data_IF_754238446523
#
_entry.id   IF_754238446523
#
_cell.length_a   1.000
_cell.length_b   1.000
_cell.length_c   1.000
_cell.angle_alpha   90.00
_cell.angle_beta   90.00
_cell.angle_gamma   90.00
#
_symmetry.space_group_name_H-M   'P 1'
#
loop_
_entity.id
_entity.type
_entity.pdbx_description
1 polymer ?
#
# COMPACT_ATOMS: atom_id res chain seq x y z
N UNK A 1 32.84 -21.22 22.04
CA UNK A 1 31.80 -20.00 21.27
C UNK A 1 32.75 -20.10 19.84
N UNK A 2 31.96 -20.50 18.87
CA UNK A 2 31.99 -19.80 16.99
C UNK A 2 31.38 -22.02 16.82
N UNK A 3 30.34 -21.90 16.54
CA UNK A 3 29.46 -22.86 15.79
C UNK A 3 28.71 -22.15 15.00
N UNK A 4 29.57 -21.24 13.96
CA UNK A 4 28.95 -20.66 12.61
C UNK A 4 28.79 -21.46 11.56
N UNK A 5 27.67 -22.54 11.38
CA UNK A 5 28.24 -23.50 10.28
C UNK A 5 27.62 -22.53 8.90
N UNK A 6 28.98 -22.22 8.21
CA UNK A 6 29.18 -21.85 6.57
C UNK A 6 28.76 -22.75 6.00
N UNK A 7 27.24 -22.66 5.71
CA UNK A 7 26.80 -23.23 4.18
C UNK A 7 26.97 -22.41 3.34
N UNK A 8 28.10 -22.83 2.28
CA UNK A 8 27.99 -22.12 1.19
C UNK A 8 27.22 -22.88 -0.11
N UNK A 9 26.07 -22.53 -0.64
CA UNK A 9 25.51 -23.11 -1.39
C UNK A 9 24.21 -24.03 -0.76
N UNK A 10 23.26 -23.52 -0.34
CA UNK A 10 21.71 -24.48 0.06
C UNK A 10 20.86 -24.14 -1.27
N UNK A 11 21.45 -24.99 -2.29
CA UNK A 11 20.23 -24.94 -3.41
C UNK A 11 19.52 -25.97 -3.00
N UNK A 12 18.34 -25.35 -2.60
CA UNK A 12 17.00 -26.23 -2.34
C UNK A 12 16.20 -26.21 -3.71
N UNK A 13 16.70 -27.31 -4.54
CA UNK A 13 16.59 -27.71 -5.49
C UNK A 13 16.22 -29.40 -5.08
N UNK A 14 15.20 -29.75 -5.23
CA UNK A 14 15.18 -31.40 -5.48
C UNK A 14 15.70 -31.62 -7.01
N UNK A 15 16.87 -31.31 -6.93
CA UNK A 15 18.48 -31.73 -7.78
C UNK A 15 18.91 -32.31 -6.69
N UNK A 16 19.40 -33.89 -6.69
CA UNK A 16 20.75 -34.42 -5.96
C UNK A 16 21.56 -33.90 -7.16
N UNK A 17 22.98 -33.48 -6.71
CA UNK A 17 24.41 -33.28 -7.91
C UNK A 17 24.11 -32.31 -8.89
N UNK A 18 25.33 -31.48 -8.67
CA UNK A 18 25.72 -30.44 -9.99
C UNK A 18 27.20 -29.86 -9.61
N UNK A 19 28.02 -30.27 -8.79
CA UNK A 19 29.60 -29.80 -8.73
C UNK A 19 29.54 -29.54 -10.35
N UNK A 20 30.46 -28.37 -10.97
CA UNK A 20 30.85 -27.90 -11.98
C UNK A 20 30.82 -29.15 -13.12
N UNK A 21 29.50 -29.75 -13.80
CA UNK A 21 29.52 -30.60 -14.17
C UNK A 21 28.07 -31.25 -14.66
N UNK A 22 27.94 -31.31 -15.54
CA UNK A 22 26.16 -32.50 -15.88
C UNK A 22 25.19 -32.60 -15.01
N UNK A 23 24.17 -31.78 -15.58
CA UNK A 23 22.94 -32.55 -15.07
C UNK A 23 22.67 -34.03 -14.99
N UNK A 24 22.10 -34.25 -13.57
CA UNK A 24 21.65 -35.09 -13.32
C UNK A 24 20.56 -34.97 -12.44
N UNK A 25 18.80 -35.66 -13.53
CA UNK A 25 17.69 -35.59 -12.71
C UNK A 25 17.30 -36.36 -11.86
N UNK A 26 16.73 -36.08 -10.67
CA UNK A 26 16.28 -37.10 -9.37
C UNK A 26 15.09 -38.28 -10.22
N UNK A 27 16.12 -39.16 -10.87
CA UNK A 27 16.07 -40.22 -10.89
C UNK A 27 16.36 -41.36 -9.43
N UNK A 28 15.64 -41.82 -8.50
CA UNK A 28 15.51 -42.99 -8.54
C UNK A 28 16.67 -43.00 -6.84
N UNK A 29 16.53 -42.29 -5.73
CA UNK A 29 16.96 -42.96 -4.50
C UNK A 29 15.61 -44.00 -3.76
N UNK A 30 16.54 -45.68 -3.95
CA UNK A 30 15.73 -46.47 -3.49
C UNK A 30 15.30 -45.69 -2.00
N UNK A 31 14.10 -45.93 -1.68
CA UNK A 31 13.56 -45.66 -0.42
C UNK A 31 12.89 -44.73 -0.58
N UNK A 32 11.41 -44.34 -0.53
CA UNK A 32 10.83 -43.50 -0.73
C UNK A 32 10.42 -43.03 0.98
N UNK A 33 11.57 -41.66 0.76
CA UNK A 33 11.14 -41.09 1.83
C UNK A 33 10.16 -39.67 1.46
N UNK A 34 8.84 -39.45 1.75
CA UNK A 34 7.86 -37.82 1.14
C UNK A 34 8.83 -37.41 2.07
N UNK A 35 9.40 -36.17 1.44
CA UNK A 35 9.59 -35.11 2.43
C UNK A 35 8.47 -33.85 2.64
N UNK A 36 7.42 -33.75 3.84
CA UNK A 36 6.44 -33.19 3.83
C UNK A 36 7.04 -31.66 3.85
N UNK A 37 7.63 -31.41 4.89
CA UNK A 37 8.27 -29.84 4.69
C UNK A 37 9.60 -30.08 4.80
N UNK A 38 10.41 -28.95 4.33
CA UNK A 38 11.60 -28.50 4.71
C UNK A 38 12.00 -26.98 5.43
N UNK A 39 12.82 -26.86 6.36
CA UNK A 39 13.10 -25.84 7.19
C UNK A 39 14.54 -25.45 7.59
N UNK A 40 14.74 -24.10 7.03
CA UNK A 40 16.03 -23.78 7.35
C UNK A 40 15.56 -22.73 8.10
N UNK A 41 16.82 -22.60 9.43
CA UNK A 41 16.70 -22.02 10.29
C UNK A 41 17.96 -21.79 11.09
N UNK A 42 18.39 -20.26 11.38
CA UNK A 42 18.95 -19.95 12.15
C UNK A 42 20.69 -20.22 11.67
N UNK A 43 20.68 -19.72 10.08
CA UNK A 43 21.65 -19.92 9.16
C UNK A 43 22.09 -18.31 8.55
N UNK A 44 23.58 -17.84 7.74
CA UNK A 44 23.77 -17.14 7.14
C UNK A 44 24.48 -17.89 5.66
N UNK A 45 23.77 -16.88 4.97
CA UNK A 45 23.70 -17.07 3.48
C UNK A 45 24.21 -15.72 2.92
N UNK A 46 25.39 -15.58 2.37
CA UNK A 46 26.19 -14.43 2.30
C UNK A 46 27.13 -15.20 0.92
N UNK A 47 27.56 -13.91 -0.08
CA UNK A 47 28.31 -14.07 -0.88
C UNK A 47 28.50 -14.84 -2.01
N UNK A 48 27.13 -15.70 -2.28
CA UNK A 48 26.62 -16.32 -3.37
C UNK A 48 27.13 -15.60 -4.93
N UNK A 49 27.52 -16.38 -5.51
CA UNK A 49 27.64 -15.89 -7.46
C UNK A 49 25.78 -15.13 -7.86
N UNK A 50 24.93 -16.16 -7.03
CA UNK A 50 23.29 -16.22 -7.98
C UNK A 50 22.39 -15.63 -6.48
N UNK A 51 21.37 -16.65 -5.80
CA UNK A 51 20.62 -16.63 -5.13
C UNK A 51 21.25 -17.04 -4.19
N UNK A 52 20.76 -16.20 -2.75
CA UNK A 52 21.30 -16.66 -1.18
C UNK A 52 20.49 -17.69 -0.87
N UNK A 53 18.97 -18.03 -1.01
CA UNK A 53 17.91 -19.41 -0.97
C UNK A 53 17.41 -19.54 -2.33
N UNK A 54 17.31 -20.31 -3.31
CA UNK A 54 16.35 -20.85 -4.21
C UNK A 54 15.35 -21.99 -4.10
N UNK A 55 14.14 -21.78 -3.84
CA UNK A 55 12.98 -23.05 -3.90
C UNK A 55 12.69 -23.32 -4.78
N UNK A 56 12.50 -24.61 -5.55
CA UNK A 56 12.06 -25.04 -6.79
C UNK A 56 10.97 -26.28 -6.11
N UNK A 57 9.73 -26.33 -6.90
CA UNK A 57 9.03 -27.29 -6.67
C UNK A 57 7.75 -27.36 -5.51
N UNK A 58 6.46 -28.33 -5.24
CA UNK A 58 5.79 -27.95 -4.37
C UNK A 58 5.99 -28.10 -3.03
N UNK A 59 7.30 -28.87 -2.51
CA UNK A 59 7.49 -29.50 -0.71
C UNK A 59 7.35 -28.20 0.01
N UNK A 60 6.43 -27.70 1.19
CA UNK A 60 6.48 -26.67 2.01
C UNK A 60 7.75 -26.09 2.11
N UNK A 61 8.23 -25.16 2.13
CA UNK A 61 9.35 -24.53 2.50
C UNK A 61 9.19 -23.24 3.57
N UNK A 62 9.88 -23.37 4.84
CA UNK A 62 10.22 -22.32 5.66
C UNK A 62 11.36 -21.88 6.35
N UNK A 63 11.46 -20.41 5.99
CA UNK A 63 12.76 -19.76 6.14
C UNK A 63 12.91 -19.08 7.84
N UNK A 64 13.72 -19.25 8.82
CA UNK A 64 13.25 -18.65 9.90
C UNK A 64 14.61 -18.03 10.43
N UNK A 65 14.38 -16.69 11.06
CA UNK A 65 16.08 -15.96 11.25
C UNK A 65 16.70 -16.70 10.84
N UNK A 66 17.32 -16.48 9.73
CA UNK A 66 18.16 -16.14 8.58
C UNK A 66 19.08 -15.08 8.43
N UNK A 67 20.34 -14.60 8.48
CA UNK A 67 20.85 -13.53 7.66
C UNK A 67 21.11 -13.73 6.03
N UNK A 68 20.48 -13.12 5.14
CA UNK A 68 20.73 -13.58 3.68
C UNK A 68 21.22 -12.05 3.22
N UNK A 69 22.60 -12.00 2.61
CA UNK A 69 23.12 -10.95 2.42
C UNK A 69 24.25 -10.53 1.19
N UNK A 70 24.62 -9.74 0.75
CA UNK A 70 25.41 -9.58 -0.42
C UNK A 70 25.19 -10.51 -1.16
N UNK A 71 24.63 -11.34 -1.73
CA UNK A 71 24.57 -12.11 -3.10
C UNK A 71 24.44 -11.39 -3.98
N UNK A 72 25.32 -12.42 -5.08
CA UNK A 72 25.33 -11.75 -6.43
C UNK A 72 24.16 -11.73 -7.08
N UNK A 73 22.54 -11.89 -6.54
CA UNK A 73 21.36 -11.77 -7.46
C UNK A 73 20.67 -11.64 -6.57
N UNK A 74 19.27 -12.67 -5.90
CA UNK A 74 18.38 -12.08 -5.20
C UNK A 74 18.64 -13.00 -3.35
N UNK A 75 18.30 -11.96 -2.43
CA UNK A 75 18.15 -12.83 -1.29
C UNK A 75 17.47 -14.21 -1.31
N UNK A 76 16.50 -14.23 -1.32
CA UNK A 76 15.34 -15.64 -1.29
C UNK A 76 14.84 -15.66 -3.03
N UNK A 77 14.98 -16.64 -3.43
CA UNK A 77 13.65 -16.61 -4.73
C UNK A 77 13.17 -17.91 -4.70
N UNK A 78 11.51 -17.57 -4.75
CA UNK A 78 10.36 -18.30 -4.55
C UNK A 78 9.98 -18.91 -6.32
N UNK A 79 10.52 -20.23 -6.77
CA UNK A 79 10.23 -20.31 -8.08
C UNK A 79 8.85 -21.23 -7.79
N UNK A 80 7.98 -21.36 -9.09
CA UNK A 80 7.40 -22.41 -9.51
C UNK A 80 6.89 -23.30 -8.85
N UNK A 81 5.34 -23.10 -8.49
CA UNK A 81 4.80 -24.47 -7.10
C UNK A 81 4.77 -24.23 -5.66
N UNK A 82 6.15 -23.20 -5.37
CA UNK A 82 6.60 -23.44 -4.30
C UNK A 82 5.38 -22.49 -3.33
N UNK A 83 6.03 -23.06 -2.13
CA UNK A 83 4.90 -22.96 -0.90
C UNK A 83 5.86 -22.34 0.03
N UNK A 84 5.89 -20.84 0.25
CA UNK A 84 7.25 -20.58 1.31
C UNK A 84 6.19 -19.95 2.59
N UNK A 85 7.12 -19.92 3.41
CA UNK A 85 7.22 -18.67 4.72
C UNK A 85 8.42 -18.27 4.78
N UNK A 86 8.91 -17.18 5.09
CA UNK A 86 10.04 -16.26 5.27
C UNK A 86 9.52 -15.57 6.48
N UNK A 87 10.14 -16.07 7.86
CA UNK A 87 9.77 -15.95 8.91
C UNK A 87 11.07 -15.03 9.65
N UNK A 88 11.08 -13.44 10.18
CA UNK A 88 11.98 -12.96 11.67
C UNK A 88 13.36 -13.17 10.81
N UNK A 89 13.17 -12.65 9.24
CA UNK A 89 14.87 -12.74 8.48
C UNK A 89 15.23 -11.36 8.27
N UNK A 90 16.59 -11.51 8.13
CA UNK A 90 17.17 -10.15 7.83
C UNK A 90 17.43 -10.08 6.29
N UNK A 91 16.95 -9.66 5.45
CA UNK A 91 17.73 -9.86 4.27
C UNK A 91 17.87 -8.66 2.99
N UNK A 92 19.15 -8.58 3.14
CA UNK A 92 19.75 -7.06 2.89
C UNK A 92 20.85 -7.17 1.90
N UNK A 93 21.94 -5.98 1.59
CA UNK A 93 22.28 -5.78 0.40
C UNK A 93 22.43 -6.65 -0.51
N UNK A 94 21.98 -7.47 -1.45
CA UNK A 94 21.62 -8.29 -2.49
C UNK A 94 21.55 -7.39 -3.46
N UNK A 95 22.15 -7.79 -4.66
CA UNK A 95 22.74 -7.46 -5.78
C UNK A 95 21.16 -7.13 -7.15
N UNK A 96 20.46 -7.60 -6.59
CA UNK A 96 18.79 -7.34 -6.87
C UNK A 96 17.83 -7.14 -6.14
N UNK A 97 16.86 -8.06 -5.88
CA UNK A 97 15.97 -7.72 -5.17
C UNK A 97 16.53 -8.86 -3.69
N UNK A 98 15.15 -8.20 -2.46
CA UNK A 98 15.55 -9.01 -1.40
C UNK A 98 15.36 -10.51 -1.13
N UNK A 99 13.51 -10.57 -1.54
CA UNK A 99 12.49 -11.56 -1.84
C UNK A 99 12.29 -11.33 -3.70
N UNK A 100 12.30 -12.43 -3.99
CA UNK A 100 12.00 -12.65 -5.35
C UNK A 100 10.73 -13.62 -5.67
N UNK A 101 9.60 -13.64 -5.69
CA UNK A 101 8.43 -14.00 -6.07
C UNK A 101 8.00 -14.34 -7.50
N UNK A 102 8.00 -15.67 -8.09
CA UNK A 102 7.68 -16.29 -9.49
C UNK A 102 7.24 -17.32 -9.43
N UNK A 103 5.69 -17.43 -10.11
CA UNK A 103 5.29 -18.22 -10.64
C UNK A 103 4.93 -19.23 -9.18
N UNK A 104 5.12 -18.41 -7.94
CA UNK A 104 5.01 -19.66 -6.65
C UNK A 104 3.31 -20.19 -6.56
N UNK A 105 3.25 -21.18 -5.82
CA UNK A 105 1.52 -21.57 -5.40
C UNK A 105 1.24 -20.67 -4.49
N UNK A 106 2.29 -20.24 -3.29
CA UNK A 106 2.18 -18.99 -2.61
C UNK A 106 2.95 -18.99 -1.63
N UNK A 107 2.96 -17.37 -0.89
CA UNK A 107 4.41 -16.90 -0.10
C UNK A 107 3.83 -16.41 0.75
N UNK A 108 4.17 -16.54 2.47
CA UNK A 108 4.05 -15.81 3.45
C UNK A 108 5.62 -15.14 3.78
N UNK A 109 5.54 -13.79 3.63
CA UNK A 109 6.65 -13.11 4.04
C UNK A 109 6.45 -12.07 5.46
N UNK A 110 6.62 -12.98 6.81
CA UNK A 110 6.10 -11.87 8.17
C UNK A 110 7.59 -11.57 9.11
N UNK A 111 7.08 -10.40 9.56
CA UNK A 111 8.21 -10.12 10.75
C UNK A 111 9.62 -9.96 10.26
N UNK A 112 10.15 -9.62 8.92
CA UNK A 112 11.58 -9.33 8.33
C UNK A 112 11.70 -7.98 8.29
N UNK A 113 13.17 -7.95 8.42
CA UNK A 113 13.46 -6.54 8.11
C UNK A 113 14.72 -7.04 6.59
N UNK A 114 13.99 -6.09 5.30
CA UNK A 114 14.52 -6.19 3.84
C UNK A 114 14.96 -5.29 3.84
N UNK A 115 15.62 -4.81 3.32
CA UNK A 115 16.70 -3.45 2.71
C UNK A 115 17.99 -3.65 2.49
N UNK A 116 18.41 -2.05 1.71
CA UNK A 116 19.28 -2.07 1.47
C UNK A 116 19.62 -2.79 0.09
N UNK A 117 18.75 -3.60 -0.74
CA UNK A 117 18.65 -4.37 -1.73
C UNK A 117 18.93 -3.35 -3.12
N UNK A 118 19.59 -3.79 -4.10
CA UNK A 118 20.02 -2.64 -5.57
C UNK A 118 18.21 -2.71 -6.07
N UNK A 119 17.47 -3.32 -6.09
CA UNK A 119 16.24 -3.28 -6.79
C UNK A 119 15.22 -3.07 -5.84
N UNK A 120 14.13 -3.60 -5.62
CA UNK A 120 13.53 -3.67 -4.92
C UNK A 120 13.25 -4.53 -3.33
N UNK A 121 12.85 -4.21 -2.26
CA UNK A 121 12.89 -5.35 -1.37
C UNK A 121 11.80 -6.63 -1.47
N UNK A 122 10.60 -6.26 -2.08
CA UNK A 122 9.81 -7.65 -2.81
C UNK A 122 9.24 -7.19 -3.89
N UNK A 123 9.75 -8.30 -4.93
CA UNK A 123 9.04 -8.27 -6.41
C UNK A 123 8.29 -9.89 -6.37
N UNK A 124 7.07 -9.33 -6.88
CA UNK A 124 6.06 -10.17 -7.33
C UNK A 124 6.13 -10.37 -8.74
N UNK A 125 6.03 -11.73 -9.33
CA UNK A 125 6.03 -11.67 -10.88
C UNK A 125 5.43 -13.29 -10.78
N UNK A 126 3.90 -13.08 -11.82
CA UNK A 126 3.25 -13.92 -12.11
C UNK A 126 2.76 -13.91 -13.67
N UNK A 127 3.28 -15.45 -14.47
CA UNK A 127 2.67 -15.44 -15.65
C UNK A 127 1.79 -15.84 -16.20
N UNK A 128 1.41 -16.07 -16.91
CA UNK A 128 -0.07 -17.00 -17.74
C UNK A 128 -0.25 -18.40 -17.76
N UNK A 129 0.35 -19.07 -16.82
CA UNK A 129 0.46 -20.42 -16.20
C UNK A 129 -0.92 -20.92 -15.54
N UNK A 130 -1.78 -22.12 -16.26
CA UNK A 130 -2.74 -22.09 -16.16
C UNK A 130 -3.16 -23.06 -14.86
N UNK A 131 -1.59 -23.48 -14.33
CA UNK A 131 -2.08 -24.82 -13.34
C UNK A 131 -1.97 -24.03 -12.18
N UNK A 132 -1.53 -22.68 -11.65
CA UNK A 132 -1.70 -21.65 -10.70
C UNK A 132 -2.22 -20.87 -11.25
N UNK A 133 -3.77 -20.84 -10.78
CA UNK A 133 -4.64 -19.91 -11.42
C UNK A 133 -4.75 -18.44 -10.76
N UNK A 134 -3.82 -18.12 -9.49
CA UNK A 134 -3.71 -16.98 -8.36
C UNK A 134 -2.37 -17.41 -7.79
N UNK A 135 -1.31 -16.60 -7.69
CA UNK A 135 -0.76 -16.44 -6.84
C UNK A 135 -0.92 -15.79 -5.42
N UNK A 136 -1.10 -16.37 -4.44
CA UNK A 136 -1.43 -15.89 -3.14
C UNK A 136 -0.53 -15.49 -2.43
N UNK A 137 -0.30 -14.13 -1.70
CA UNK A 137 0.81 -13.32 -1.21
C UNK A 137 0.63 -12.63 0.07
N UNK A 138 1.35 -12.83 0.78
CA UNK A 138 1.05 -12.45 2.14
C UNK A 138 2.14 -11.40 2.82
N UNK A 139 2.58 -10.45 3.10
CA UNK A 139 3.35 -9.56 3.71
C UNK A 139 2.82 -8.78 5.18
N UNK A 140 3.22 -9.42 6.22
CA UNK A 140 2.65 -8.94 7.45
C UNK A 140 3.84 -8.72 8.31
N UNK A 141 3.50 -7.53 8.79
CA UNK A 141 4.37 -6.77 10.03
C UNK A 141 5.98 -6.63 9.47
N UNK A 142 6.76 -6.42 8.39
CA UNK A 142 7.74 -6.35 8.10
C UNK A 142 8.59 -4.95 8.13
N UNK A 143 9.40 -4.52 8.02
CA UNK A 143 10.13 -3.79 7.91
C UNK A 143 10.94 -3.53 6.55
N UNK A 144 10.34 -2.94 5.31
CA UNK A 144 11.10 -2.81 4.57
C UNK A 144 11.56 -1.37 3.85
N UNK A 145 12.58 -1.32 3.88
CA UNK A 145 13.20 -0.02 4.27
C UNK A 145 14.85 0.38 3.02
N UNK A 146 15.05 1.04 2.65
CA UNK A 146 16.28 1.70 2.01
C UNK A 146 16.88 0.93 1.16
N UNK A 147 15.88 0.34 0.06
CA UNK A 147 15.85 -0.21 -1.23
C UNK A 147 16.01 0.97 -2.45
N UNK A 148 16.74 0.14 -3.21
CA UNK A 148 17.11 0.79 -4.85
C UNK A 148 16.25 1.18 -5.84
N UNK A 149 14.99 0.35 -5.55
CA UNK A 149 13.91 0.82 -5.59
C UNK A 149 12.28 0.56 -4.98
N UNK A 150 11.46 -0.40 -5.02
CA UNK A 150 10.31 0.19 -4.11
C UNK A 150 10.38 -0.75 -3.06
N UNK A 151 9.62 -0.99 -1.91
CA UNK A 151 9.69 -1.93 -1.28
C UNK A 151 9.02 -2.87 -1.59
N UNK A 152 7.87 -2.80 -1.89
CA UNK A 152 7.05 -3.89 -2.39
C UNK A 152 6.63 -3.53 -4.20
N UNK A 153 6.96 -4.65 -4.90
CA UNK A 153 6.72 -4.08 -5.93
C UNK A 153 5.80 -5.41 -6.71
N UNK A 154 4.60 -5.25 -7.35
CA UNK A 154 4.52 -6.18 -8.45
C UNK A 154 4.38 -6.29 -10.14
N UNK A 155 4.70 -7.22 -10.61
CA UNK A 155 4.79 -6.94 -12.13
C UNK A 155 4.66 -8.12 -12.75
N UNK A 156 2.77 -8.62 -12.77
CA UNK A 156 2.52 -10.10 -13.29
C UNK A 156 2.26 -9.55 -14.85
N UNK A 157 2.84 -10.67 -15.57
CA UNK A 157 1.90 -10.51 -16.98
C UNK A 157 0.28 -10.14 -16.88
N UNK A 158 -0.50 -9.26 -17.98
CA UNK A 158 -1.50 -8.69 -17.90
C UNK A 158 -2.86 -10.13 -17.42
N UNK A 159 -2.38 -10.77 -17.65
CA UNK A 159 -3.37 -12.37 -17.30
C UNK A 159 -3.43 -13.13 -16.34
N UNK A 160 -1.31 -12.85 -15.63
CA UNK A 160 -1.47 -12.98 -14.28
C UNK A 160 -1.92 -12.88 -13.10
N UNK A 161 -2.89 -13.68 -12.60
CA UNK A 161 -3.41 -13.56 -11.36
C UNK A 161 -2.56 -13.03 -9.91
N UNK A 162 -2.27 -12.00 -9.19
CA UNK A 162 -1.69 -11.85 -7.94
C UNK A 162 -2.88 -11.57 -7.16
N UNK A 163 -3.44 -12.33 -5.77
CA UNK A 163 -3.77 -11.80 -4.74
C UNK A 163 -2.83 -11.65 -3.39
N UNK A 164 -2.65 -10.29 -3.37
CA UNK A 164 -1.57 -9.84 -2.35
C UNK A 164 -2.03 -8.86 -1.50
N UNK A 165 -2.03 -9.44 -0.15
CA UNK A 165 -2.29 -8.68 1.16
C UNK A 165 -0.95 -8.23 2.26
N UNK A 166 -1.28 -6.85 2.48
CA UNK A 166 0.03 -6.37 3.10
C UNK A 166 -1.09 -5.72 3.79
N UNK A 167 0.01 -6.20 5.34
CA UNK A 167 -0.79 -6.12 6.47
C UNK A 167 0.30 -5.69 7.30
N UNK A 168 -0.09 -4.22 8.52
CA UNK A 168 0.91 -4.11 9.33
C UNK A 168 2.09 -3.35 9.55
N UNK A 169 2.81 -3.48 7.33
CA UNK A 169 4.07 -3.48 7.53
C UNK A 169 4.64 -1.88 8.11
N UNK A 170 5.85 -1.41 7.67
CA UNK A 170 6.66 -0.31 8.07
C UNK A 170 7.32 -0.13 7.16
N UNK A 171 6.94 0.75 5.77
CA UNK A 171 7.55 0.48 4.83
C UNK A 171 8.68 1.88 4.42
N UNK A 172 9.60 1.99 4.23
CA UNK A 172 9.99 3.63 4.40
C UNK A 172 11.19 3.78 3.78
N UNK A 173 11.95 5.02 3.40
CA UNK A 173 12.70 5.35 2.84
C UNK A 173 13.71 4.55 1.37
N UNK A 174 12.44 3.78 1.11
CA UNK A 174 12.54 3.62 -0.67
C UNK A 174 13.12 4.56 -1.29
N UNK A 175 13.98 4.52 -2.45
CA UNK A 175 14.00 5.06 -3.60
C UNK A 175 13.12 5.32 -4.35
N UNK A 176 12.33 4.64 -4.85
CA UNK A 176 10.94 4.81 -5.02
C UNK A 176 9.78 4.89 -4.30
N UNK A 177 8.58 4.09 -4.89
CA UNK A 177 7.62 4.11 -3.80
C UNK A 177 7.61 3.41 -2.98
N UNK A 178 7.04 2.99 -1.67
CA UNK A 178 7.38 2.05 -0.75
C UNK A 178 5.90 1.06 -1.54
N UNK A 179 5.05 1.05 -1.96
CA UNK A 179 3.96 -0.12 -3.01
C UNK A 179 3.84 0.29 -4.22
N UNK A 180 4.03 -0.60 -5.25
CA UNK A 180 3.98 -0.29 -6.81
C UNK A 180 2.93 -1.76 -6.96
N UNK A 181 1.98 -1.56 -7.29
CA UNK A 181 1.01 -2.23 -8.75
C UNK A 181 1.24 -1.97 -9.50
N UNK A 182 0.84 -3.46 -10.37
CA UNK A 182 0.40 -3.28 -11.74
C UNK A 182 -0.45 -4.59 -12.04
N UNK A 183 -0.91 -4.58 -13.28
CA UNK A 183 -1.49 -5.47 -13.71
C UNK A 183 -2.31 -6.03 -12.61
N UNK A 184 -3.35 -7.53 -13.35
CA UNK A 184 -3.93 -8.51 -12.99
C UNK A 184 -3.85 -8.52 -11.11
N UNK A 185 -3.17 -7.78 -10.30
CA UNK A 185 -3.09 -7.43 -8.75
C UNK A 185 -4.40 -7.14 -7.86
N UNK A 186 -4.84 -8.36 -7.14
CA UNK A 186 -6.18 -7.59 -6.27
C UNK A 186 -4.78 -7.34 -4.77
N UNK A 187 -4.97 -6.24 -4.71
CA UNK A 187 -4.30 -5.45 -3.72
C UNK A 187 -5.47 -5.46 -2.36
N UNK A 188 -5.12 -6.18 -1.04
CA UNK A 188 -5.54 -5.76 0.35
C UNK A 188 -4.46 -5.16 0.94
N UNK A 189 -4.52 -3.71 1.50
CA UNK A 189 -3.43 -3.21 1.97
C UNK A 189 -3.95 -2.32 3.12
N UNK A 190 -3.72 -3.58 4.59
CA UNK A 190 -4.40 -2.65 5.39
C UNK A 190 -3.63 -2.47 6.76
N UNK A 191 -3.81 -1.51 7.42
CA UNK A 191 -2.45 -1.06 8.94
C UNK A 191 -1.13 -0.91 8.86
N UNK A 192 -1.08 -0.25 7.28
CA UNK A 192 0.53 -0.14 7.10
C UNK A 192 0.87 1.29 7.43
N UNK A 193 2.02 1.30 7.74
CA UNK A 193 2.91 2.71 7.87
C UNK A 193 4.03 3.05 7.24
N UNK A 194 3.64 3.69 5.86
CA UNK A 194 4.33 3.85 4.53
C UNK A 194 4.94 5.58 4.21
N UNK A 195 5.78 5.56 4.60
CA UNK A 195 6.45 7.00 4.76
C UNK A 195 7.35 7.23 4.17
N UNK A 196 8.01 8.44 3.92
CA UNK A 196 10.15 8.85 3.67
C UNK A 196 10.34 8.00 2.25
N UNK A 197 9.22 7.62 1.59
CA UNK A 197 9.89 6.93 -0.01
C UNK A 197 10.07 8.08 -0.81
N UNK A 198 10.78 7.67 -1.88
CA UNK A 198 11.26 8.69 -2.84
C UNK A 198 10.35 9.04 -4.07
N UNK A 199 9.21 8.68 -4.38
CA UNK A 199 8.04 8.44 -5.02
C UNK A 199 6.59 8.94 -4.14
N UNK A 200 5.58 7.93 -4.53
CA UNK A 200 4.27 7.68 -3.98
C UNK A 200 4.50 6.88 -3.06
N UNK A 201 3.87 6.98 -1.39
CA UNK A 201 3.41 5.66 -0.79
C UNK A 201 3.02 4.44 -1.12
N UNK A 202 1.96 4.66 -2.01
CA UNK A 202 1.20 3.58 -2.90
C UNK A 202 1.15 4.14 -3.80
N UNK A 203 0.90 3.62 -5.17
CA UNK A 203 1.24 3.45 -6.48
C UNK A 203 0.39 2.40 -7.61
N UNK A 204 -0.68 2.49 -8.13
CA UNK A 204 -0.96 1.65 -9.01
C UNK A 204 -0.96 2.06 -10.71
N UNK A 205 -0.16 1.55 -11.47
CA UNK A 205 -0.03 2.19 -12.65
C UNK A 205 -1.06 1.28 -13.40
N UNK A 206 -1.27 2.35 -14.72
CA UNK A 206 -1.71 1.39 -16.34
C UNK A 206 -1.42 0.53 -16.38
N UNK A 207 -2.45 -0.74 -16.56
CA UNK A 207 -2.39 -1.97 -17.03
C UNK A 207 -2.96 -2.73 -18.01
N UNK A 208 -2.97 -3.49 -18.46
CA UNK A 208 -3.79 -3.83 -19.59
C UNK A 208 -5.09 -4.41 -18.96
N UNK A 209 -4.84 -5.42 -17.55
CA UNK A 209 -5.39 -5.68 -16.98
C UNK A 209 -5.41 -4.87 -15.67
N UNK A 210 -6.95 -3.54 -15.29
CA UNK A 210 -6.52 -3.23 -14.10
C UNK A 210 -6.41 -4.11 -12.75
N UNK A 211 -5.38 -3.61 -11.84
CA UNK A 211 -5.48 -3.71 -10.59
C UNK A 211 -6.97 -3.69 -9.88
N UNK A 212 -7.44 -4.03 -8.72
CA UNK A 212 -8.18 -4.10 -7.81
C UNK A 212 -7.50 -3.54 -6.55
N UNK A 213 -8.14 -2.63 -6.25
CA UNK A 213 -7.46 -1.94 -4.77
C UNK A 213 -8.34 -2.37 -3.73
N UNK A 214 -7.88 -2.47 -2.57
CA UNK A 214 -8.56 -1.90 -1.05
C UNK A 214 -7.83 -1.59 0.04
N UNK A 215 -7.67 -0.41 0.00
CA UNK A 215 -6.95 0.72 0.58
C UNK A 215 -7.07 1.23 2.05
N UNK A 216 -7.01 0.11 3.13
CA UNK A 216 -7.85 1.08 4.21
C UNK A 216 -6.86 0.72 5.37
N UNK A 217 -6.96 1.65 6.39
CA UNK A 217 -6.72 2.05 8.07
C UNK A 217 -5.40 2.16 7.56
N UNK A 218 -4.05 2.81 6.48
CA UNK A 218 -2.66 2.99 6.80
C UNK A 218 -3.03 4.69 7.05
N UNK A 219 -1.18 4.38 7.12
CA UNK A 219 -0.51 5.56 7.54
C UNK A 219 0.49 6.00 6.47
N UNK A 220 -0.13 6.77 5.77
CA UNK A 220 0.96 7.55 4.31
C UNK A 220 1.26 8.54 4.67
N UNK A 221 2.84 8.65 4.80
CA UNK A 221 3.18 10.23 4.88
C UNK A 221 4.23 10.70 4.46
N UNK A 222 4.93 11.58 4.26
CA UNK A 222 5.85 12.15 3.74
C UNK A 222 7.28 11.41 2.71
N UNK A 223 6.43 11.07 1.29
CA UNK A 223 6.39 10.73 1.11
C UNK A 223 6.94 12.09 -0.23
N UNK A 224 8.14 11.57 -1.23
CA UNK A 224 8.39 12.78 -1.94
C UNK A 224 7.17 12.67 -3.35
N UNK A 225 6.13 12.56 -3.14
CA UNK A 225 5.38 12.80 -4.06
C UNK A 225 4.02 11.79 -3.77
N UNK A 226 3.09 11.88 -4.50
CA UNK A 226 1.27 11.73 -3.85
C UNK A 226 1.31 10.51 -2.78
N UNK A 227 1.00 10.77 -1.52
CA UNK A 227 0.79 9.80 -0.71
C UNK A 227 -0.04 8.57 -1.29
N UNK A 228 -1.00 8.57 -1.83
CA UNK A 228 -1.66 7.35 -2.71
C UNK A 228 -2.00 8.12 -4.18
N UNK A 229 -1.58 7.05 -4.98
CA UNK A 229 -1.64 7.87 -6.09
C UNK A 229 -2.18 6.09 -7.33
N UNK A 230 -3.71 6.46 -7.80
CA UNK A 230 -4.06 5.68 -9.04
C UNK A 230 -4.05 6.32 -10.48
N UNK A 231 -2.86 5.61 -10.64
CA UNK A 231 -2.88 6.09 -12.11
C UNK A 231 -4.34 5.76 -13.07
N UNK A 232 -4.62 6.48 -14.41
CA UNK A 232 -5.95 6.31 -15.10
C UNK A 232 -5.75 4.62 -15.95
N UNK A 233 -7.42 4.43 -16.08
CA UNK A 233 -7.00 3.15 -16.91
C UNK A 233 -7.80 2.12 -16.00
N UNK A 234 -7.33 2.21 -14.45
CA UNK A 234 -7.69 0.79 -13.26
C UNK A 234 -9.56 1.03 -13.35
N UNK A 235 -10.07 0.15 -13.81
CA UNK A 235 -11.33 -0.13 -13.78
C UNK A 235 -11.92 -1.49 -12.69
N UNK A 236 -11.15 -1.93 -12.10
CA UNK A 236 -11.43 -2.44 -10.64
C UNK A 236 -12.54 -1.90 -9.57
N UNK A 237 -12.54 -2.69 -8.63
CA UNK A 237 -13.31 -2.35 -6.97
C UNK A 237 -11.85 -1.39 -6.47
N UNK A 238 -12.27 0.14 -6.37
CA UNK A 238 -10.99 0.37 -5.96
C UNK A 238 -11.43 1.30 -4.97
N UNK A 239 -11.24 0.89 -3.35
CA UNK A 239 -11.51 1.67 -2.32
C UNK A 239 -10.51 2.09 -1.43
N UNK A 240 -10.38 3.69 -1.37
CA UNK A 240 -9.47 4.49 -0.71
C UNK A 240 -10.18 4.78 0.79
N UNK A 241 -10.12 3.84 2.05
CA UNK A 241 -10.60 4.25 3.29
C UNK A 241 -10.17 4.38 4.42
N UNK A 242 -10.76 4.92 5.49
CA UNK A 242 -10.10 5.00 6.84
C UNK A 242 -8.73 5.14 6.82
N UNK A 243 -8.37 5.61 5.87
CA UNK A 243 -6.66 6.37 5.47
C UNK A 243 -5.95 7.45 6.22
N UNK A 244 -5.30 7.51 7.25
CA UNK A 244 -4.39 8.79 7.31
C UNK A 244 -3.47 8.97 6.56
N UNK A 245 -3.39 10.42 5.27
CA UNK A 245 -2.38 10.75 4.59
C UNK A 245 -1.98 11.93 4.78
N UNK A 246 -0.77 12.44 4.83
CA UNK A 246 -0.44 13.69 5.35
C UNK A 246 0.93 13.75 5.10
N UNK A 247 1.47 15.05 4.95
CA UNK A 247 2.72 15.59 4.67
C UNK A 247 3.35 14.91 3.71
N UNK A 248 2.78 14.47 2.52
CA UNK A 248 3.22 13.71 1.34
C UNK A 248 3.36 14.98 0.53
N UNK A 249 4.69 15.21 -0.53
CA UNK A 249 5.40 16.19 -1.15
C UNK A 249 4.18 16.54 -2.35
N UNK A 250 3.27 15.68 -2.96
CA UNK A 250 2.36 16.25 -3.58
C UNK A 250 1.17 16.08 -3.10
N UNK A 251 0.21 15.92 -3.74
CA UNK A 251 -1.10 15.56 -3.55
C UNK A 251 -1.57 14.15 -2.40
N UNK A 252 -2.34 14.47 -1.46
CA UNK A 252 -2.56 13.27 -0.65
C UNK A 252 -3.01 12.07 -1.44
N UNK A 253 -4.32 12.12 -1.79
CA UNK A 253 -4.73 11.07 -2.70
C UNK A 253 -4.92 12.20 -4.13
N UNK A 254 -4.30 11.12 -4.80
CA UNK A 254 -3.89 11.28 -6.11
C UNK A 254 -4.68 10.89 -7.47
N UNK A 255 -5.56 10.76 -7.93
CA UNK A 255 -6.14 9.79 -9.16
C UNK A 255 -6.42 10.19 -10.62
N UNK A 256 -5.67 9.98 -11.29
CA UNK A 256 -5.83 9.77 -12.23
C UNK A 256 -4.31 10.08 -13.04
N UNK A 257 -4.08 10.99 -14.10
CA UNK A 257 -2.86 11.73 -14.50
C UNK A 257 -1.88 10.87 -15.44
N UNK A 258 -1.44 10.71 -15.87
CA UNK A 258 -0.29 10.27 -16.82
C UNK A 258 -1.61 9.32 -17.75
N UNK A 259 -0.64 9.43 -18.99
CA UNK A 259 -0.85 8.97 -20.61
C UNK A 259 -1.55 7.24 -20.55
N UNK A 260 -2.51 7.28 -20.13
CA UNK A 260 -3.69 6.19 -20.57
C UNK A 260 -4.17 6.91 -21.39
N UNK A 261 -4.76 5.78 -23.41
CA UNK A 261 -5.83 5.83 -23.95
C UNK A 261 -7.31 5.62 -23.10
N UNK A 262 -7.58 5.27 -22.19
CA UNK A 262 -8.45 5.19 -21.46
C UNK A 262 -8.18 5.87 -19.67
N UNK A 263 -8.91 7.11 -19.93
CA UNK A 263 -8.78 8.22 -19.44
C UNK A 263 -9.78 8.03 -17.86
N UNK A 264 -10.76 7.03 -17.30
CA UNK A 264 -11.42 6.62 -16.81
C UNK A 264 -11.35 5.75 -15.58
N UNK A 265 -11.66 5.86 -14.32
CA UNK A 265 -11.28 5.48 -13.24
C UNK A 265 -13.00 4.55 -13.22
N UNK A 266 -13.37 3.90 -12.51
CA UNK A 266 -14.41 3.18 -12.45
C UNK A 266 -14.50 2.43 -11.31
N UNK A 267 -15.99 2.69 -10.28
CA UNK A 267 -16.29 2.75 -9.17
C UNK A 267 -14.87 2.66 -8.39
N UNK A 268 -14.70 4.19 -8.31
CA UNK A 268 -13.85 4.29 -6.74
C UNK A 268 -14.25 5.49 -5.90
N UNK A 269 -14.42 5.03 -5.10
CA UNK A 269 -14.36 5.15 -3.36
C UNK A 269 -13.54 5.78 -2.72
N UNK A 270 -13.41 7.27 -2.14
CA UNK A 270 -12.77 7.65 -1.37
C UNK A 270 -13.61 8.22 -0.44
N UNK A 271 -13.24 7.20 0.98
CA UNK A 271 -14.45 7.56 2.03
C UNK A 271 -13.73 7.21 3.08
N UNK A 272 -14.38 8.54 4.42
CA UNK A 272 -13.63 8.56 5.72
C UNK A 272 -12.11 8.28 5.74
N UNK A 273 -11.50 9.24 4.79
CA UNK A 273 -9.59 9.03 4.90
C UNK A 273 -9.55 10.87 5.54
N UNK A 274 -8.49 11.09 6.93
CA UNK A 274 -8.40 12.46 7.15
C UNK A 274 -7.27 12.57 6.61
N UNK A 275 -7.50 13.50 5.39
CA UNK A 275 -5.89 14.30 4.21
C UNK A 275 -5.64 15.21 5.03
N UNK A 276 -4.09 15.51 5.40
CA UNK A 276 -3.74 16.76 5.83
C UNK A 276 -2.59 17.48 5.44
N UNK A 277 -2.67 18.21 5.44
CA UNK A 277 -1.04 18.76 4.92
C UNK A 277 -0.07 18.66 3.89
N UNK A 278 -0.40 17.70 3.26
CA UNK A 278 -0.03 17.30 1.71
C UNK A 278 -0.08 18.70 0.45
N UNK A 279 1.35 18.23 0.07
CA UNK A 279 1.56 19.17 -1.02
C UNK A 279 2.35 20.25 -0.90
N UNK A 280 2.95 20.50 -1.98
CA UNK A 280 4.24 21.90 -2.52
C UNK A 280 3.91 22.16 -3.91
N UNK A 281 3.93 23.35 -4.53
CA UNK A 281 3.76 23.84 -5.34
C UNK A 281 2.43 23.77 -6.03
N UNK A 282 2.49 23.68 -7.64
CA UNK A 282 1.48 23.62 -8.17
C UNK A 282 0.64 21.41 -8.00
N UNK A 283 0.95 20.88 -7.47
CA UNK A 283 0.59 19.55 -7.21
C UNK A 283 -0.39 19.12 -6.47
N UNK A 284 -0.17 20.05 -4.56
CA UNK A 284 -0.38 20.22 -3.06
C UNK A 284 -1.87 20.03 -2.79
N UNK A 285 -2.68 19.56 -3.83
CA UNK A 285 -4.03 18.90 -3.72
C UNK A 285 -4.58 18.07 -2.38
N UNK A 286 -5.32 18.16 -1.36
CA UNK A 286 -5.27 16.96 -0.47
C UNK A 286 -5.94 15.64 -1.03
N UNK A 287 -7.29 15.99 -2.21
CA UNK A 287 -7.79 14.69 -3.00
C UNK A 287 -8.22 15.54 -4.30
N UNK A 288 -7.45 14.74 -4.88
CA UNK A 288 -7.38 14.98 -6.96
C UNK A 288 -7.75 14.08 -7.57
N UNK A 289 -9.04 14.23 -8.06
CA UNK A 289 -9.50 13.25 -9.17
C UNK A 289 -9.43 14.29 -10.70
N UNK A 290 -8.39 13.48 -11.43
CA UNK A 290 -8.72 14.04 -13.18
C UNK A 290 -9.21 13.01 -13.92
N UNK A 291 -9.74 12.11 -13.47
CA UNK A 291 -9.73 11.14 -14.22
C UNK A 291 -11.42 11.63 -14.93
N UNK A 292 -11.75 10.85 -16.14
CA UNK A 292 -13.11 10.91 -16.20
C UNK A 292 -14.67 10.17 -16.44
N UNK A 293 -13.66 9.51 -14.88
CA UNK A 293 -14.57 8.55 -14.20
C UNK A 293 -15.54 9.00 -13.10
N UNK A 294 -16.50 7.94 -12.92
CA UNK A 294 -18.07 8.67 -12.03
C UNK A 294 -16.98 8.02 -10.54
N UNK A 295 -17.14 8.93 -9.54
CA UNK A 295 -16.31 8.85 -8.49
C UNK A 295 -17.10 9.27 -7.07
N UNK A 296 -16.75 8.81 -6.27
CA UNK A 296 -17.66 8.73 -4.93
C UNK A 296 -16.57 9.75 -3.62
N UNK A 297 -16.42 10.60 -3.27
CA UNK A 297 -15.74 11.30 -2.21
C UNK A 297 -16.94 11.75 -0.96
N UNK A 298 -16.78 11.11 -0.09
CA UNK A 298 -17.39 11.55 0.57
C UNK A 298 -17.21 11.03 2.52
N UNK A 299 -17.55 11.80 3.38
CA UNK A 299 -16.87 11.32 5.33
C UNK A 299 -15.46 11.32 5.08
N UNK A 300 -14.97 12.56 4.46
CA UNK A 300 -13.31 12.35 4.18
C UNK A 300 -13.26 14.05 5.26
N UNK A 301 -12.24 13.85 5.90
CA UNK A 301 -11.60 15.47 6.26
C UNK A 301 -10.26 15.74 5.60
N UNK A 302 -10.20 17.18 5.15
CA UNK A 302 -9.56 17.14 4.23
C UNK A 302 -9.27 18.49 5.05
N UNK A 303 -8.16 18.70 5.33
CA UNK A 303 -7.13 20.00 6.03
C UNK A 303 -5.86 20.87 5.70
N UNK A 304 -5.72 21.52 5.76
CA UNK A 304 -4.27 22.01 5.52
C UNK A 304 -3.58 21.65 4.54
N UNK A 305 -4.21 21.75 3.60
CA UNK A 305 -3.47 21.17 2.36
C UNK A 305 -3.38 22.22 1.59
N UNK A 306 -1.73 22.32 0.94
CA UNK A 306 -1.16 23.34 0.52
C UNK A 306 -1.97 24.10 -1.09
N UNK A 307 -2.76 23.44 -1.69
CA UNK A 307 -3.31 24.24 -2.80
C UNK A 307 -5.04 24.45 -2.39
N UNK A 308 -5.41 23.22 -2.44
CA UNK A 308 -6.93 23.19 -1.96
C UNK A 308 -7.53 21.67 -1.62
N UNK A 309 -8.49 21.77 -1.16
CA UNK A 309 -9.14 20.73 -0.11
C UNK A 309 -9.35 19.33 -1.33
N UNK A 310 -10.43 19.51 -2.33
CA UNK A 310 -10.79 18.93 -2.85
C UNK A 310 -10.81 19.38 -4.33
N UNK A 311 -9.88 18.60 -5.15
CA UNK A 311 -9.93 18.96 -6.69
C UNK A 311 -10.69 17.60 -7.90
N UNK A 312 -11.97 18.17 -8.29
CA UNK A 312 -12.26 17.33 -9.55
C UNK A 312 -12.68 17.92 -10.72
N UNK A 313 -12.37 16.95 -11.60
CA UNK A 313 -11.89 17.43 -12.97
C UNK A 313 -13.86 18.06 -13.66
N UNK A 314 -14.43 17.56 -13.05
CA UNK A 314 -16.45 18.22 -13.05
C UNK A 314 -17.34 18.36 -12.14
N UNK A 315 -16.38 19.32 -11.42
CA UNK A 315 -16.82 19.62 -9.62
C UNK A 315 -18.46 18.51 -9.54
N UNK A 316 -17.85 17.57 -9.34
CA UNK A 316 -18.94 16.29 -9.07
C UNK A 316 -18.05 14.99 -8.41
N UNK A 317 -19.11 14.31 -7.72
CA UNK A 317 -18.53 13.12 -6.71
C UNK A 317 -18.20 13.63 -5.44
N UNK A 318 -18.46 14.56 -5.14
CA UNK A 318 -18.19 14.83 -3.33
C UNK A 318 -19.41 15.29 -2.71
N UNK A 319 -19.48 14.83 -1.66
CA UNK A 319 -20.40 15.08 -0.72
C UNK A 319 -19.86 14.86 0.91
N UNK A 320 -20.90 15.42 2.05
CA UNK A 320 -20.43 15.24 3.18
C UNK A 320 -19.18 15.06 3.76
N UNK A 321 -18.10 16.00 3.05
CA UNK A 321 -17.12 16.25 3.44
C UNK A 321 -16.44 17.18 4.67
N UNK A 322 -15.59 17.03 5.31
CA UNK A 322 -15.23 18.40 6.09
C UNK A 322 -13.79 19.17 5.91
N UNK A 323 -13.61 20.14 5.60
CA UNK A 323 -12.72 20.86 4.18
C UNK A 323 -12.17 22.23 5.41
N UNK A 324 -11.09 22.21 5.69
CA UNK A 324 -10.90 23.36 6.68
C UNK A 324 -9.20 23.91 5.86
N UNK A 325 -8.90 24.87 5.57
CA UNK A 325 -7.78 25.98 5.48
C UNK A 325 -6.63 25.20 4.90
N UNK A 326 -7.57 24.61 3.75
CA UNK A 326 -6.71 24.27 2.50
C UNK A 326 -6.40 25.67 1.58
N UNK A 327 -5.27 25.68 0.74
CA UNK A 327 -4.59 26.72 0.17
C UNK A 327 -4.22 27.81 0.83
N UNK A 328 -4.02 27.17 2.11
CA UNK A 328 -3.60 28.97 3.49
C UNK A 328 -4.80 30.07 3.44
N UNK A 329 -6.29 29.60 2.70
CA UNK A 329 -7.38 30.28 3.34
C UNK A 329 -7.68 30.13 4.70
N UNK A 330 -8.25 31.39 5.12
CA UNK A 330 -8.61 31.36 6.74
C UNK A 330 -10.01 30.74 6.88
N UNK A 331 -11.26 30.73 7.58
CA UNK A 331 -12.22 30.09 7.85
C UNK A 331 -13.02 30.91 7.00
N UNK A 332 -13.94 29.77 6.91
CA UNK A 332 -15.18 30.65 6.58
C UNK A 332 -16.25 31.07 7.93
N UNK A 333 -16.38 30.24 9.22
CA UNK A 333 -16.89 30.80 9.93
C UNK A 333 -16.65 31.91 10.75
N UNK A 334 -15.80 32.45 10.86
CA UNK A 334 -15.54 33.89 11.63
C UNK A 334 -16.51 35.50 11.37
N UNK A 335 -16.79 34.93 9.79
CA UNK A 335 -17.83 35.95 9.25
C UNK A 335 -18.71 35.77 8.55
N UNK A 336 -20.31 34.91 8.45
CA UNK A 336 -20.97 35.16 7.79
C UNK A 336 -21.17 35.83 6.89
N UNK A 337 -20.95 37.09 7.37
CA UNK A 337 -21.44 38.03 6.20
C UNK A 337 -19.86 38.53 5.18
N UNK A 338 -18.67 38.44 5.67
CA UNK A 338 -17.65 38.23 5.20
C UNK A 338 -16.62 36.87 4.34
N UNK A 339 -17.17 35.98 4.95
CA UNK A 339 -16.58 34.87 3.94
C UNK A 339 -17.27 34.90 2.70
N UNK A 340 -16.52 34.72 1.26
CA UNK A 340 -16.81 35.31 0.66
C UNK A 340 -17.13 34.17 -0.49
N UNK A 341 -17.40 33.90 -1.67
CA UNK A 341 -17.76 32.51 -2.31
C UNK A 341 -16.24 32.11 -2.99
N UNK A 342 -15.55 32.81 -2.72
CA UNK A 342 -13.99 32.75 -3.09
C UNK A 342 -12.87 31.58 -2.12
N UNK A 343 -13.40 31.49 -0.56
CA UNK A 343 -12.85 30.48 0.16
C UNK A 343 -13.18 29.19 0.07
N UNK A 344 -14.45 29.21 0.05
CA UNK A 344 -15.05 27.79 -0.30
C UNK A 344 -14.68 27.37 -1.80
N UNK A 345 -14.70 28.35 -2.71
CA UNK A 345 -14.24 28.17 -4.57
C UNK A 345 -12.87 26.99 -4.05
N UNK A 346 -11.66 27.74 -3.08
CA UNK A 346 -10.48 27.11 -2.76
C UNK A 346 -10.48 25.85 -2.16
N UNK A 347 -11.34 25.70 -0.92
CA UNK A 347 -11.42 24.47 -0.52
C UNK A 347 -12.09 23.53 -1.62
N UNK A 348 -12.87 23.82 -3.01
CA UNK A 348 -13.18 23.01 -3.52
C UNK A 348 -12.37 22.79 -5.33
N UNK A 349 -11.31 23.36 -5.54
CA UNK A 349 -10.54 23.39 -5.92
C UNK A 349 -11.35 24.31 -8.34
N UNK A 350 -12.00 25.51 -7.38
CA UNK A 350 -12.41 26.46 -7.96
C UNK A 350 -13.72 26.00 -8.33
N UNK A 351 -14.38 25.44 -7.83
CA UNK A 351 -15.72 24.65 -8.12
C UNK A 351 -16.67 25.23 -7.39
N UNK A 352 -17.71 25.70 -8.03
CA UNK A 352 -18.79 26.92 -7.80
C UNK A 352 -19.27 26.70 -6.52
N UNK A 353 -19.84 25.40 -6.25
CA UNK A 353 -20.74 24.94 -5.28
C UNK A 353 -20.44 24.05 -4.07
N UNK A 354 -20.69 23.68 -2.98
CA UNK A 354 -20.00 22.58 -2.20
C UNK A 354 -21.05 21.36 -2.61
N UNK A 355 -20.89 19.98 -2.19
CA UNK A 355 -21.25 18.78 -2.27
C UNK A 355 -22.48 19.02 -0.91
N UNK A 356 -23.96 18.35 -1.01
CA UNK A 356 -24.78 17.99 -0.57
C UNK A 356 -23.74 17.65 1.19
N UNK A 357 -23.95 18.38 2.45
CA UNK A 357 -23.68 17.69 3.55
C UNK A 357 -22.03 18.36 3.53
N UNK A 358 -21.71 18.60 3.05
CA UNK A 358 -19.80 19.32 3.10
C UNK A 358 -20.03 20.35 3.94
N UNK A 359 -19.10 20.55 4.88
CA UNK A 359 -18.53 21.46 5.83
C UNK A 359 -17.38 22.34 5.62
N UNK A 360 -17.31 23.47 6.15
CA UNK A 360 -16.08 24.64 5.92
C UNK A 360 -15.75 24.75 7.47
N UNK A 361 -15.29 24.21 8.24
CA UNK A 361 -15.19 24.41 9.64
C UNK A 361 -13.57 23.58 10.40
N UNK A 362 -13.27 23.93 11.34
CA UNK A 362 -12.29 23.45 12.01
C UNK A 362 -12.52 22.03 12.35
N UNK A 363 -11.59 20.76 11.47
CA UNK A 363 -11.97 19.92 12.17
C UNK A 363 -11.83 19.18 14.15
N UNK A 364 -11.02 19.99 14.64
CA UNK A 364 -10.58 20.25 16.30
C UNK A 364 -9.65 19.22 16.14
N UNK A 365 -8.77 19.16 15.51
CA UNK A 365 -8.01 18.18 15.75
C UNK A 365 -7.10 18.10 17.52
N UNK A 366 -6.69 16.75 17.90
CA UNK A 366 -5.97 17.27 19.27
C UNK A 366 -4.77 17.62 18.99
N UNK A 367 -3.98 17.40 18.16
CA UNK A 367 -2.51 17.88 18.03
C UNK A 367 -2.17 17.92 16.70
N UNK A 368 -2.74 18.57 15.82
CA UNK A 368 -1.80 19.09 14.25
C UNK A 368 -0.41 19.03 14.62
N UNK A 369 0.42 19.76 15.42
CA UNK A 369 1.37 19.81 14.89
C UNK A 369 2.45 18.69 15.12
N UNK A 370 1.75 17.92 15.99
CA UNK A 370 2.62 16.43 16.11
C UNK A 370 1.90 15.10 15.71
N UNK A 371 1.15 15.77 14.35
CA UNK A 371 0.54 14.73 13.72
C UNK A 371 -0.26 13.59 14.12
N UNK A 372 -0.81 14.26 15.27
CA UNK A 372 -2.64 13.67 16.04
C UNK A 372 -3.60 14.02 15.20
N UNK A 373 -3.74 13.90 14.50
CA UNK A 373 -5.12 14.13 13.74
C UNK A 373 -6.44 13.60 14.43
N UNK A 374 -6.50 12.91 15.45
CA UNK A 374 -7.74 12.21 16.30
C UNK A 374 -8.63 13.94 16.77
N UNK A 375 -9.72 13.44 16.57
CA UNK A 375 -10.75 14.35 17.04
C UNK A 375 -10.82 14.98 18.22
N UNK A 376 -11.32 16.09 18.46
CA UNK A 376 -11.80 16.68 20.00
C UNK A 376 -13.02 16.16 19.94
N UNK A 377 -13.81 16.22 21.46
CA UNK A 377 -15.32 16.21 21.41
C UNK A 377 -16.41 17.16 20.78
N UNK A 378 -15.77 17.85 20.63
CA UNK A 378 -16.44 18.97 20.20
C UNK A 378 -16.67 19.24 18.48
N UNK A 379 -15.96 18.61 18.02
CA UNK A 379 -15.33 18.19 16.61
C UNK A 379 -16.57 18.22 15.69
N UNK A 380 -16.88 19.23 14.42
CA UNK A 380 -18.01 19.18 13.74
C UNK A 380 -18.16 17.75 12.63
N UNK A 381 -17.00 17.20 12.80
CA UNK A 381 -16.99 15.72 12.12
C UNK A 381 -17.85 14.64 13.30
N UNK A 382 -18.05 14.99 14.19
CA UNK A 382 -18.57 13.72 14.78
C UNK A 382 -20.19 13.92 14.01
N UNK A 383 -20.83 12.17 13.93
CA UNK A 383 -22.17 12.31 13.61
C UNK A 383 -22.29 13.08 12.40
N UNK A 384 -21.34 13.53 11.40
CA UNK A 384 -21.65 14.70 10.55
C UNK A 384 -21.79 14.19 8.86
N UNK A 385 -21.18 12.91 9.10
CA UNK A 385 -20.81 12.09 8.02
C UNK A 385 -22.30 11.83 7.30
N UNK A 386 -22.26 10.87 6.02
CA UNK A 386 -23.64 10.43 5.47
C UNK A 386 -23.70 8.67 5.56
N UNK A 387 -24.83 8.53 6.43
CA UNK A 387 -25.02 7.30 6.44
C UNK A 387 -24.68 6.56 5.38
N UNK A 388 -24.11 5.36 5.26
CA UNK A 388 -23.50 4.51 4.72
C UNK A 388 -24.17 3.03 5.69
N UNK A 389 -25.27 2.62 5.34
CA UNK A 389 -26.22 1.30 5.90
C UNK A 389 -25.67 -0.05 5.65
N UNK A 390 -24.55 0.05 5.48
CA UNK A 390 -23.61 -1.09 5.41
C UNK A 390 -22.88 -1.46 6.54
N UNK A 391 -22.38 -0.22 7.24
CA UNK A 391 -21.85 0.25 8.98
C UNK A 391 -21.91 1.41 9.16
N UNK A 392 -22.57 0.78 10.79
CA UNK A 392 -22.80 2.52 11.51
C UNK A 392 -21.79 2.27 12.70
N UNK A 393 -20.87 3.48 13.23
CA UNK A 393 -19.71 4.14 14.36
C UNK A 393 -20.71 3.87 15.38
N UNK A 394 -21.90 3.91 15.53
CA UNK A 394 -23.10 4.57 16.71
C UNK A 394 -22.90 3.88 18.07
N UNK A 395 -21.89 3.14 18.23
CA UNK A 395 -21.01 2.47 19.27
C UNK A 395 -19.42 2.76 19.92
N UNK A 396 -19.07 3.63 19.04
CA UNK A 396 -17.54 3.97 19.43
C UNK A 396 -17.54 5.26 20.22
N UNK A 397 -16.29 5.69 20.89
CA UNK A 397 -16.26 6.34 22.02
C UNK A 397 -16.53 7.66 22.20
N UNK A 398 -16.19 8.22 20.52
CA UNK A 398 -16.82 9.46 20.13
C UNK A 398 -17.74 9.65 19.38
N UNK A 399 -18.73 8.53 19.07
CA UNK A 399 -20.04 8.85 18.41
C UNK A 399 -20.72 9.56 19.72
N UNK A 400 -21.63 10.50 19.37
CA UNK A 400 -22.95 11.04 20.36
C UNK A 400 -24.13 9.72 19.90
N UNK A 401 -23.50 8.41 19.51
CA UNK A 401 -24.66 7.62 19.69
C UNK A 401 -26.09 7.80 18.09
N UNK A 402 -25.73 8.46 17.08
CA UNK A 402 -26.11 8.50 16.43
C UNK A 402 -26.45 7.75 15.16
N UNK A 403 -27.04 7.59 14.14
CA UNK A 403 -26.66 6.88 12.72
C UNK A 403 -26.18 6.85 11.90
N UNK A 404 -25.26 8.67 12.49
CA UNK A 404 -24.85 9.14 11.15
C UNK A 404 -23.03 8.49 11.36
N UNK A 405 -22.54 8.63 10.53
CA UNK A 405 -20.78 8.13 10.63
C UNK A 405 -20.39 9.13 10.80
N UNK A 406 -19.01 9.50 11.89
CA UNK A 406 -18.03 10.57 11.79
C UNK A 406 -17.33 10.45 10.43
N UNK A 407 -17.40 11.58 10.52
CA UNK A 407 -15.80 11.68 9.36
C UNK A 407 -14.99 11.55 9.36
N UNK A 408 -14.23 11.03 8.70
CA UNK A 408 -12.10 11.15 8.65
C UNK A 408 -11.78 9.56 8.83
N UNK A 409 -10.86 9.40 8.75
CA UNK A 409 -10.15 8.00 9.40
C UNK A 409 -10.61 7.01 10.55
N UNK A 410 -11.43 7.60 11.29
CA UNK A 410 -12.25 7.42 12.64
C UNK A 410 -13.61 7.16 12.40
N UNK A 411 -14.23 7.31 11.19
CA UNK A 411 -15.20 7.08 11.39
C UNK A 411 -15.87 6.16 10.40
N UNK A 412 -16.99 5.20 10.05
CA UNK A 412 -17.85 4.41 9.36
C UNK A 412 -17.17 3.33 9.88
N UNK A 413 -17.17 2.25 8.55
CA UNK A 413 -17.27 0.29 8.72
C UNK A 413 -16.03 0.11 8.66
N UNK A 414 -14.54 0.91 8.26
CA UNK A 414 -13.11 0.42 9.26
C UNK A 414 -12.85 0.99 10.51
N UNK A 415 -13.62 2.02 10.92
CA UNK A 415 -13.29 2.11 12.72
C UNK A 415 -13.63 1.08 13.27
N UNK A 416 -14.23 -0.47 13.01
CA UNK A 416 -14.35 -1.38 13.53
C UNK A 416 -13.45 -2.04 14.83
N UNK A 417 -12.10 -1.90 14.46
CA UNK A 417 -10.85 -2.40 15.58
C UNK A 417 -11.00 -1.70 16.46
N UNK A 418 -11.56 -2.10 17.45
CA UNK A 418 -11.01 -1.60 19.20
C UNK A 418 -9.90 -0.70 19.28
N UNK A 419 -9.28 -0.48 20.03
CA UNK A 419 -8.47 0.55 20.26
C UNK A 419 -7.36 -0.40 21.53
#
# INVERSE_FOLDING_TARGET
MESGCKILVLEIIFILIGLATNSLAMDDIPGKRKHDLVIIEDNELYQNNLCGIRIRGSIPVTIKACQIRSNGMTGIRSDKHSQVTVAGCNIFQNSTAGINVRDAAGITIENNRIYRNKKAGVVIWKSREKEIPVLEVKIANNRIYNNDMAGIRTMPQPDGKVDLSIVGNSIYQNKKAGVRVENNTKLTAKGNSIYDNGTAGIVSYVSTIPPKLDIYQNRVSFNRGPGIHIVNGVKGHIGIRNNWVYNNQFSGILCGILTSIDTRLLNLEIINNTVVSNGSGKQGAGIRDESKGKIIIMNNIVAYNYVTGIMTKRCKGYSYNLLFANGDVGNCCDDPNASPCWVERIQLGGCPEKGKGDIICDPLFVDPDRYNFYLQDESPAIDAGKEITICNDMHFFLSTGTSRNDMGATGGPYACEKR
#
